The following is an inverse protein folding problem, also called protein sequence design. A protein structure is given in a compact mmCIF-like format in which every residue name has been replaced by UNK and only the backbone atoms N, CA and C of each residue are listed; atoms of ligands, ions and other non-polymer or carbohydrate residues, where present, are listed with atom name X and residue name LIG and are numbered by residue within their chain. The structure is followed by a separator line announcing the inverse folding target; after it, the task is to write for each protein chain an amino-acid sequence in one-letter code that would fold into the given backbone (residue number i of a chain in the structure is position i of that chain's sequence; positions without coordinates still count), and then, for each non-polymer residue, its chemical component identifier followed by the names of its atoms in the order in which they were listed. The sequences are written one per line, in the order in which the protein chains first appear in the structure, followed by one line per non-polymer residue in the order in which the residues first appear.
data_IF_713097504416
#
_entry.id   IF_713097504416
#
_cell.length_a   1.000
_cell.length_b   1.000
_cell.length_c   1.000
_cell.angle_alpha   90.00
_cell.angle_beta   90.00
_cell.angle_gamma   90.00
#
_symmetry.space_group_name_H-M   'P 1'
#
loop_
_entity.id
_entity.type
_entity.pdbx_description
1 polymer ?
#
# COMPACT_ATOMS: atom_id res chain seq x y z
N UNK A 1 2.39 0.73 27.76
CA UNK A 1 3.12 1.14 26.50
C UNK A 1 3.92 2.03 26.70
N UNK A 2 3.16 3.74 27.07
CA UNK A 2 4.45 4.65 27.67
C UNK A 2 5.81 4.63 27.95
N UNK A 3 5.69 4.10 29.22
CA UNK A 3 7.58 4.00 29.74
C UNK A 3 8.38 3.51 28.85
N UNK A 4 7.95 2.22 27.89
CA UNK A 4 8.73 2.24 26.56
C UNK A 4 9.49 2.81 25.48
N UNK A 5 8.18 3.76 25.59
CA UNK A 5 8.30 4.76 24.28
C UNK A 5 9.05 5.87 25.05
N UNK A 6 8.85 6.54 26.10
CA UNK A 6 9.69 7.53 27.10
C UNK A 6 11.33 6.92 26.83
N UNK A 7 11.28 5.44 27.00
CA UNK A 7 12.47 5.05 27.48
C UNK A 7 13.66 5.61 26.24
N UNK A 8 13.04 5.08 25.32
CA UNK A 8 13.45 4.60 23.43
C UNK A 8 13.80 6.49 22.78
N UNK A 9 12.86 7.05 23.54
CA UNK A 9 12.79 8.65 22.87
C UNK A 9 13.97 8.96 23.81
N UNK A 10 14.10 8.94 25.12
CA UNK A 10 15.21 9.65 25.52
C UNK A 10 16.56 8.83 25.44
N UNK A 11 16.41 7.44 25.00
CA UNK A 11 17.84 7.14 24.15
C UNK A 11 18.40 7.41 23.18
N UNK A 12 17.31 8.18 22.55
CA UNK A 12 17.21 8.46 21.51
C UNK A 12 17.74 9.89 21.34
N UNK A 13 17.38 11.09 22.08
CA UNK A 13 18.08 12.22 22.08
C UNK A 13 19.28 12.08 22.79
N UNK A 14 19.56 11.71 23.52
CA UNK A 14 20.95 11.35 23.94
C UNK A 14 22.43 10.53 22.98
N UNK A 15 21.37 10.05 22.32
CA UNK A 15 22.47 9.50 20.95
C UNK A 15 22.58 10.31 19.98
N UNK A 16 21.67 11.62 19.50
CA UNK A 16 21.96 12.58 18.64
C UNK A 16 22.78 13.93 19.64
N UNK A 17 21.99 13.77 20.94
CA UNK A 17 23.41 14.85 21.86
C UNK A 17 24.81 14.50 21.61
N UNK A 18 25.03 13.31 21.86
CA UNK A 18 26.31 12.87 21.81
C UNK A 18 27.28 12.89 20.36
N UNK A 19 26.23 12.72 19.31
CA UNK A 19 26.80 12.48 17.74
C UNK A 19 26.95 14.42 17.26
N UNK A 20 25.94 14.97 17.93
CA UNK A 20 26.08 16.88 17.86
C UNK A 20 27.80 17.05 18.51
N UNK A 21 27.86 17.03 19.57
CA UNK A 21 28.60 17.15 20.28
C UNK A 21 30.30 16.63 19.10
N UNK A 22 30.13 15.59 19.45
CA UNK A 22 31.33 14.46 18.27
C UNK A 22 31.37 15.95 17.10
N UNK A 23 30.69 15.93 16.49
CA UNK A 23 30.93 16.52 15.04
C UNK A 23 31.26 18.29 14.89
N UNK A 24 31.16 18.79 16.31
CA UNK A 24 30.94 19.96 17.02
C UNK A 24 32.94 20.38 17.51
N UNK A 25 32.97 18.83 18.23
CA UNK A 25 34.43 18.54 18.59
C UNK A 25 35.28 18.85 17.75
N UNK A 26 35.27 17.42 16.49
CA UNK A 26 35.84 17.73 15.36
C UNK A 26 35.77 18.69 14.10
N UNK A 27 35.00 19.92 14.42
CA UNK A 27 35.16 20.83 13.69
C UNK A 27 35.85 22.04 14.50
N UNK A 28 35.80 22.21 15.72
CA UNK A 28 36.69 22.76 16.41
C UNK A 28 38.05 22.22 16.34
N UNK A 29 38.47 21.21 16.14
CA UNK A 29 39.69 20.31 16.03
C UNK A 29 40.35 20.79 14.98
N UNK A 30 39.36 20.74 13.63
CA UNK A 30 39.68 21.12 12.16
C UNK A 30 40.18 22.55 12.34
N UNK A 31 39.55 23.56 12.60
CA UNK A 31 39.94 25.26 12.81
C UNK A 31 40.77 25.11 13.54
N UNK A 32 41.14 25.06 14.59
CA UNK A 32 42.56 24.85 15.46
C UNK A 32 43.27 24.29 14.71
N UNK A 33 43.51 23.05 13.55
CA UNK A 33 44.76 22.38 13.48
C UNK A 33 45.73 23.59 12.42
N UNK A 34 46.91 23.23 12.78
CA UNK A 34 47.99 23.51 12.35
C UNK A 34 48.50 22.76 11.45
N UNK A 35 48.38 22.57 10.05
CA UNK A 35 49.16 21.72 9.02
C UNK A 35 50.50 21.67 9.48
N UNK A 36 51.21 19.90 9.26
CA UNK A 36 52.64 19.85 9.77
C UNK A 36 53.72 20.90 9.23
N UNK A 37 54.36 21.04 10.26
CA UNK A 37 55.48 21.90 9.12
C UNK A 37 56.64 20.56 8.31
N UNK A 38 57.22 21.25 7.67
CA UNK A 38 58.33 20.48 6.87
C UNK A 38 59.26 19.97 8.16
N UNK A 39 59.19 20.63 9.15
CA UNK A 39 60.78 20.52 10.28
C UNK A 39 59.80 18.94 11.13
N UNK A 40 58.48 19.09 11.29
CA UNK A 40 58.15 18.09 12.29
C UNK A 40 57.80 16.95 10.70
N UNK A 41 57.28 16.93 9.90
CA UNK A 41 57.40 15.93 8.34
C UNK A 41 58.80 15.29 8.48
N UNK A 42 59.74 16.04 8.58
CA UNK A 42 61.44 15.43 8.11
C UNK A 42 61.49 14.53 9.99
N UNK A 43 60.69 14.73 10.56
CA UNK A 43 61.06 13.51 11.89
C UNK A 43 60.35 12.31 12.23
N UNK A 44 59.09 12.44 10.71
CA UNK A 44 58.78 10.73 10.38
C UNK A 44 59.02 10.32 9.67
N UNK A 45 58.96 8.75 10.10
CA UNK A 45 59.04 8.20 9.03
C UNK A 45 58.44 7.98 7.65
N UNK A 46 59.61 8.36 6.74
CA UNK A 46 59.26 7.93 5.23
C UNK A 46 59.36 6.77 4.62
N UNK A 47 60.16 5.60 5.30
CA UNK A 47 60.21 4.29 5.01
C UNK A 47 59.04 3.94 3.72
N UNK A 48 59.36 3.51 2.64
CA UNK A 48 58.06 3.31 1.69
C UNK A 48 57.40 1.88 2.08
N UNK A 49 57.89 0.88 2.81
CA UNK A 49 57.62 -0.29 3.79
C UNK A 49 56.45 0.34 4.15
N UNK A 50 56.44 0.90 5.37
CA UNK A 50 55.67 2.30 6.25
C UNK A 50 54.55 2.75 6.01
N UNK A 51 54.86 3.48 4.40
CA UNK A 51 53.89 4.05 3.93
C UNK A 51 52.54 3.12 2.89
N UNK A 52 53.05 2.00 2.27
CA UNK A 52 52.69 0.71 1.78
C UNK A 52 51.73 0.27 2.24
N UNK A 53 52.51 0.03 3.74
CA UNK A 53 51.75 -0.59 4.70
C UNK A 53 50.41 0.16 4.98
N UNK A 54 50.33 1.45 5.12
CA UNK A 54 49.16 2.09 5.75
C UNK A 54 48.25 2.13 4.79
N UNK A 55 48.99 2.59 3.24
CA UNK A 55 47.78 2.24 2.17
C UNK A 55 47.23 0.76 2.41
N UNK A 56 47.95 -0.19 2.34
CA UNK A 56 46.75 -1.77 2.39
C UNK A 56 45.61 -1.38 3.34
N UNK A 57 46.26 -1.00 4.95
CA UNK A 57 44.88 -0.77 6.01
C UNK A 57 43.77 0.58 5.05
N UNK A 58 44.63 1.09 4.74
CA UNK A 58 43.47 2.32 4.51
C UNK A 58 42.55 1.94 3.36
N UNK A 59 43.03 1.12 2.35
CA UNK A 59 42.06 -0.08 1.66
C UNK A 59 41.05 -0.57 2.16
N UNK A 60 41.20 -1.12 3.62
CA UNK A 60 40.19 -2.01 4.67
C UNK A 60 39.91 -1.24 5.44
N UNK A 61 39.89 0.01 5.77
CA UNK A 61 39.11 1.16 6.73
C UNK A 61 38.00 0.11 7.26
N UNK A 62 38.21 -0.34 8.59
CA UNK A 62 36.98 -0.32 9.48
C UNK A 62 37.59 0.12 10.65
N UNK A 63 36.58 -0.47 11.62
CA UNK A 63 36.83 -0.29 13.05
C UNK A 63 37.96 -1.13 13.85
N UNK A 64 38.05 -1.88 13.32
CA UNK A 64 39.42 -3.11 13.99
C UNK A 64 40.41 -2.32 13.72
N UNK A 65 40.97 -1.65 12.13
CA UNK A 65 41.93 -1.39 11.76
C UNK A 65 42.47 0.27 12.82
N UNK A 66 41.07 1.13 13.19
CA UNK A 66 41.20 2.04 13.20
C UNK A 66 42.39 2.92 14.32
N UNK A 67 42.59 2.27 15.20
CA UNK A 67 43.73 2.56 16.61
C UNK A 67 44.55 2.64 15.27
N UNK A 68 45.32 0.95 15.04
CA UNK A 68 46.15 1.38 13.87
C UNK A 68 46.82 2.31 12.63
N UNK A 69 45.43 2.96 12.22
CA UNK A 69 45.59 3.48 11.23
C UNK A 69 45.98 5.06 12.11
N UNK A 70 45.13 5.37 12.90
CA UNK A 70 45.83 6.71 13.37
C UNK A 70 46.87 7.07 14.66
N UNK A 71 47.62 5.85 14.60
CA UNK A 71 48.96 5.70 15.43
C UNK A 71 49.74 5.79 13.92
N UNK A 72 49.69 5.12 12.52
CA UNK A 72 50.29 5.88 11.60
C UNK A 72 50.54 6.90 11.20
N UNK A 73 48.99 7.47 11.00
CA UNK A 73 49.03 9.35 10.82
C UNK A 73 49.90 9.62 11.49
N UNK A 74 50.25 9.86 13.05
CA UNK A 74 51.09 10.46 13.72
C UNK A 74 52.54 9.64 13.61
N UNK A 75 52.97 8.96 13.28
CA UNK A 75 54.09 8.72 13.01
C UNK A 75 54.98 8.53 11.39
N UNK A 76 54.04 8.27 10.06
CA UNK A 76 54.77 7.93 8.82
C UNK A 76 54.28 9.51 8.20
N UNK A 77 55.50 9.66 7.52
CA UNK A 77 55.22 10.73 6.70
C UNK A 77 54.13 10.59 5.46
N UNK A 78 53.22 11.07 4.87
CA UNK A 78 52.21 10.89 4.24
C UNK A 78 52.01 11.69 3.22
N UNK A 79 53.18 13.09 3.29
CA UNK A 79 53.01 14.30 2.25
C UNK A 79 52.87 13.62 0.96
N UNK A 80 53.53 12.76 0.34
CA UNK A 80 54.25 11.98 -0.93
C UNK A 80 52.66 11.58 -1.39
N UNK A 81 51.48 10.99 -0.52
CA UNK A 81 50.89 10.22 -0.93
C UNK A 81 49.36 10.70 -0.49
N UNK A 82 49.29 11.86 -0.27
CA UNK A 82 47.94 12.51 -0.24
C UNK A 82 46.65 12.05 -1.06
N UNK A 83 47.35 12.63 -2.40
CA UNK A 83 46.48 12.03 -3.24
C UNK A 83 45.92 10.43 -3.76
N UNK A 84 46.96 9.65 -3.51
CA UNK A 84 46.77 8.21 -3.33
C UNK A 84 45.81 8.09 -2.51
N UNK A 85 45.91 8.28 -0.79
CA UNK A 85 45.32 8.35 0.22
C UNK A 85 43.75 8.80 -0.02
N UNK A 86 43.70 9.99 -0.90
CA UNK A 86 41.87 10.17 -1.16
C UNK A 86 41.56 9.55 -2.44
N UNK A 87 41.84 9.12 -3.02
CA UNK A 87 41.54 7.91 -4.36
C UNK A 87 41.26 6.54 -3.71
N UNK A 88 42.26 5.82 -2.34
CA UNK A 88 41.80 4.70 -1.42
C UNK A 88 40.96 4.68 -1.02
N UNK A 89 40.21 6.02 -0.40
CA UNK A 89 39.24 6.30 0.73
C UNK A 89 38.06 6.11 0.04
N UNK A 90 38.25 6.67 -1.12
CA UNK A 90 36.73 7.08 -2.12
C UNK A 90 36.80 6.09 -2.91
N UNK A 91 37.65 4.84 -3.36
CA UNK A 91 37.17 3.85 -3.83
C UNK A 91 37.04 2.50 -2.38
N UNK A 92 37.39 2.55 -1.54
CA UNK A 92 37.07 1.50 0.03
C UNK A 92 35.73 0.93 -0.37
N UNK A 93 36.17 -0.53 0.06
CA UNK A 93 34.45 -1.39 0.38
C UNK A 93 33.80 -0.78 1.74
N UNK A 94 33.64 0.30 2.14
CA UNK A 94 33.06 0.91 3.25
C UNK A 94 31.98 -0.03 4.09
N UNK A 95 32.02 -0.34 4.98
CA UNK A 95 30.13 -1.16 5.83
C UNK A 95 29.60 0.30 6.32
N UNK A 96 28.16 0.20 5.88
CA UNK A 96 27.73 1.34 6.82
C UNK A 96 27.86 1.26 7.92
N UNK A 97 28.11 0.12 9.15
CA UNK A 97 28.98 0.49 10.51
C UNK A 97 30.17 0.86 10.78
N UNK A 98 31.32 1.22 9.52
CA UNK A 98 32.14 1.48 9.62
C UNK A 98 32.74 2.82 9.10
N UNK A 99 31.29 3.74 9.21
CA UNK A 99 31.08 5.01 8.46
C UNK A 99 31.97 5.92 9.33
N UNK A 100 31.38 5.51 10.62
CA UNK A 100 32.04 6.81 11.58
C UNK A 100 33.57 6.53 11.65
N UNK A 101 34.02 5.43 11.96
CA UNK A 101 35.67 5.34 11.85
C UNK A 101 36.40 6.12 10.70
N UNK A 102 35.94 5.41 9.62
CA UNK A 102 36.52 6.57 8.12
C UNK A 102 36.48 7.66 8.54
N UNK A 103 35.25 8.31 9.07
CA UNK A 103 35.27 9.80 9.47
C UNK A 103 35.90 10.36 10.43
N UNK A 104 36.25 9.68 11.28
CA UNK A 104 37.45 10.16 12.73
C UNK A 104 38.88 9.97 11.58
N UNK A 105 39.08 9.21 10.95
CA UNK A 105 40.27 9.06 10.31
C UNK A 105 40.77 10.43 8.77
N UNK A 106 39.67 10.47 8.63
CA UNK A 106 39.39 11.35 7.65
C UNK A 106 39.54 13.17 8.09
N UNK A 107 39.37 13.16 9.67
CA UNK A 107 39.36 14.06 10.47
C UNK A 107 40.55 14.43 10.74
N UNK A 108 41.44 12.95 11.17
CA UNK A 108 42.78 13.56 11.75
C UNK A 108 43.82 13.45 10.31
N UNK A 109 43.57 13.28 9.13
CA UNK A 109 43.96 13.13 7.80
C UNK A 109 44.05 14.84 7.43
N UNK A 110 42.85 15.20 7.73
CA UNK A 110 42.60 17.41 7.38
C UNK A 110 43.32 17.68 8.14
N UNK A 111 43.38 17.40 9.52
CA UNK A 111 44.33 18.30 10.26
C UNK A 111 45.62 18.36 9.60
N UNK A 112 46.16 17.08 8.98
CA UNK A 112 47.94 17.28 9.15
C UNK A 112 47.95 17.65 7.58
N UNK A 113 47.49 17.80 6.71
CA UNK A 113 47.39 17.62 5.71
C UNK A 113 46.31 18.45 4.97
N UNK A 114 46.86 19.96 4.63
CA UNK A 114 45.91 20.79 4.14
C UNK A 114 44.96 20.33 2.97
N UNK A 115 45.70 19.90 2.05
CA UNK A 115 44.95 19.64 0.57
C UNK A 115 44.24 18.26 0.72
N UNK A 116 43.83 17.74 1.79
CA UNK A 116 43.52 16.33 1.84
C UNK A 116 42.23 16.20 1.41
N UNK A 117 41.63 17.48 2.38
CA UNK A 117 39.84 17.75 1.93
C UNK A 117 39.78 18.14 0.76
N UNK A 118 40.35 19.26 -0.16
CA UNK A 118 40.08 19.44 -1.77
C UNK A 118 39.88 18.18 -2.35
N UNK A 119 41.22 17.70 -1.84
CA UNK A 119 41.46 16.38 -2.96
C UNK A 119 40.40 15.09 -3.05
N UNK A 120 40.19 15.21 -1.93
CA UNK A 120 38.86 13.90 -1.33
C UNK A 120 37.76 14.06 -1.80
N UNK A 121 37.21 15.57 -1.88
CA UNK A 121 36.19 16.07 -2.20
C UNK A 121 35.69 16.31 -3.95
N UNK A 122 37.03 16.44 -5.00
CA UNK A 122 37.14 15.91 -6.36
C UNK A 122 36.71 14.40 -6.11
N UNK A 123 37.50 13.55 -5.35
CA UNK A 123 36.99 11.64 -5.64
C UNK A 123 35.79 11.72 -5.62
N UNK A 124 35.11 12.49 -4.56
CA UNK A 124 33.58 11.81 -4.16
C UNK A 124 32.45 12.55 -5.30
N UNK A 125 33.03 14.09 -5.80
CA UNK A 125 32.15 14.25 -7.20
C UNK A 125 32.55 13.25 -8.77
N UNK A 126 33.56 13.00 -8.71
CA UNK A 126 33.69 11.69 -10.02
C UNK A 126 32.87 10.46 -9.53
N UNK A 127 32.63 10.11 -8.49
CA UNK A 127 32.11 8.65 -8.13
C UNK A 127 30.21 9.01 -7.58
N UNK A 128 29.55 10.33 -7.47
CA UNK A 128 28.32 10.26 -7.39
C UNK A 128 27.91 11.05 -8.67
N UNK A 129 26.54 10.68 -8.93
CA UNK A 129 25.83 10.76 -10.31
C UNK A 129 25.27 12.40 -10.13
N UNK A 130 25.69 13.15 -11.44
CA UNK A 130 25.41 14.37 -11.47
C UNK A 130 24.30 14.81 -12.60
N UNK A 131 24.16 14.32 -13.29
CA UNK A 131 23.46 14.19 -14.44
C UNK A 131 22.56 13.47 -14.14
N UNK A 132 21.43 13.39 -14.95
CA UNK A 132 19.99 12.55 -15.27
C UNK A 132 20.35 11.51 -16.18
N UNK A 133 21.31 11.34 -17.04
CA UNK A 133 21.74 10.26 -17.71
C UNK A 133 22.51 9.47 -16.96
N UNK A 134 22.98 9.72 -15.84
CA UNK A 134 23.97 9.03 -15.13
C UNK A 134 23.33 7.62 -14.63
N UNK A 135 23.53 6.40 -15.00
CA UNK A 135 23.20 5.15 -14.10
C UNK A 135 23.79 4.96 -12.86
N UNK A 136 22.96 4.53 -11.58
CA UNK A 136 23.56 4.10 -10.49
C UNK A 136 23.92 2.68 -10.71
N UNK A 137 25.29 2.48 -10.77
CA UNK A 137 25.83 1.22 -10.98
C UNK A 137 25.85 0.22 -9.85
N UNK A 138 26.30 0.80 -8.30
CA UNK A 138 26.33 0.12 -7.11
C UNK A 138 25.30 0.92 -6.07
N UNK A 139 23.66 0.87 -5.85
CA UNK A 139 23.20 1.59 -5.13
C UNK A 139 23.48 1.22 -3.84
N UNK A 140 24.40 -0.08 -3.34
CA UNK A 140 24.42 -0.22 -1.43
C UNK A 140 25.86 0.55 -1.45
N UNK A 141 26.70 0.63 -2.66
CA UNK A 141 27.72 1.53 -2.03
C UNK A 141 27.22 3.22 -2.26
N UNK A 142 26.53 3.46 -3.19
CA UNK A 142 26.17 4.77 -3.44
C UNK A 142 25.49 5.13 -2.01
N UNK A 143 24.35 4.15 -1.28
CA UNK A 143 24.14 4.29 0.05
C UNK A 143 25.18 4.58 1.62
N UNK A 144 26.09 4.52 1.08
CA UNK A 144 27.53 4.16 2.49
C UNK A 144 28.03 6.07 1.94
N UNK A 145 28.73 5.65 0.23
CA UNK A 145 29.10 6.74 0.21
C UNK A 145 28.54 8.60 0.59
N UNK A 146 26.90 8.12 0.42
CA UNK A 146 26.20 9.64 0.76
C UNK A 146 25.84 10.08 1.94
N UNK A 147 26.40 8.86 2.64
CA UNK A 147 26.42 8.88 4.29
C UNK A 147 27.25 9.40 4.76
N UNK A 148 28.70 8.98 4.09
CA UNK A 148 30.24 9.56 4.11
C UNK A 148 30.16 11.04 3.61
N UNK A 149 29.88 11.06 2.48
CA UNK A 149 29.67 12.43 2.74
C UNK A 149 29.16 13.19 3.43
N UNK A 150 27.69 13.08 3.33
CA UNK A 150 26.85 13.69 4.92
C UNK A 150 27.71 14.03 6.17
N UNK A 151 28.23 12.54 6.62
CA UNK A 151 28.72 13.24 7.90
C UNK A 151 30.29 13.88 7.95
N UNK A 152 30.67 13.96 6.64
CA UNK A 152 32.21 14.38 6.42
C UNK A 152 31.60 16.22 6.54
N UNK A 153 30.33 16.42 5.65
CA UNK A 153 30.69 17.90 6.12
C UNK A 153 30.09 18.30 7.45
N UNK A 154 29.18 17.32 8.20
CA UNK A 154 28.98 17.08 9.54
C UNK A 154 29.90 17.78 10.67
N UNK A 155 31.13 17.38 10.51
CA UNK A 155 32.26 17.31 11.30
C UNK A 155 33.28 17.95 10.60
N UNK A 156 33.22 18.60 9.06
CA UNK A 156 33.40 19.93 8.75
C UNK A 156 34.86 19.46 8.36
N UNK A 157 35.36 18.30 7.57
CA UNK A 157 36.02 17.79 6.85
C UNK A 157 36.04 18.81 5.36
N UNK A 158 34.77 18.75 5.01
CA UNK A 158 34.03 19.04 3.92
C UNK A 158 33.52 20.85 4.17
N UNK A 159 33.88 21.91 3.50
CA UNK A 159 32.69 23.47 3.76
C UNK A 159 31.39 23.07 2.80
N UNK A 160 31.70 24.14 2.25
CA UNK A 160 30.11 25.05 1.28
C UNK A 160 30.20 23.60 0.27
N UNK A 161 31.37 23.93 -0.51
CA UNK A 161 30.93 22.59 -1.70
C UNK A 161 30.99 20.98 -1.16
N UNK A 162 31.22 20.78 0.10
CA UNK A 162 30.72 19.60 0.13
C UNK A 162 29.10 19.12 0.34
N UNK A 163 28.62 20.19 0.87
CA UNK A 163 26.97 20.11 1.17
C UNK A 163 26.39 20.62 -0.24
N UNK A 164 27.14 21.40 -1.24
CA UNK A 164 26.44 21.85 -2.50
C UNK A 164 26.60 19.81 -3.11
N UNK A 165 27.75 19.68 -3.10
CA UNK A 165 28.05 18.21 -4.11
C UNK A 165 26.42 17.30 -3.75
N UNK A 166 26.63 17.31 -2.15
CA UNK A 166 25.49 16.20 -1.27
C UNK A 166 24.42 17.18 -1.97
N UNK A 167 24.01 17.71 -1.78
CA UNK A 167 22.42 18.16 -2.72
C UNK A 167 22.11 18.45 -4.06
N UNK A 168 23.62 18.35 -5.07
CA UNK A 168 22.97 17.77 -5.68
C UNK A 168 22.89 16.28 -6.28
N UNK A 169 23.31 15.60 -5.40
CA UNK A 169 23.54 14.06 -5.26
C UNK A 169 21.86 13.71 -5.15
N UNK A 170 21.27 14.43 -4.18
CA UNK A 170 19.78 14.20 -3.51
C UNK A 170 18.98 14.42 -4.00
N UNK A 171 19.27 15.38 -5.42
CA UNK A 171 18.22 16.33 -5.94
C UNK A 171 17.78 14.81 -6.92
N UNK A 172 19.40 14.68 -7.64
CA UNK A 172 19.50 13.30 -8.74
C UNK A 172 18.62 12.93 -7.88
N UNK A 173 18.55 11.63 -6.44
CA UNK A 173 18.51 10.54 -6.25
C UNK A 173 16.51 11.34 -6.19
N UNK A 174 15.87 12.44 -5.87
CA UNK A 174 14.53 12.06 -5.72
C UNK A 174 13.98 12.72 -6.69
N UNK A 175 14.70 13.51 -8.31
CA UNK A 175 14.56 13.56 -9.81
C UNK A 175 14.51 12.83 -10.30
N UNK A 176 15.08 11.70 -10.28
CA UNK A 176 15.33 10.48 -11.79
C UNK A 176 14.26 9.62 -10.92
N UNK A 177 14.02 9.40 -9.52
CA UNK A 177 13.10 8.47 -9.32
C UNK A 177 11.74 8.59 -8.45
N UNK A 178 10.58 8.81 -9.89
CA UNK A 178 9.21 9.42 -9.08
C UNK A 178 8.32 8.41 -9.30
N UNK A 179 8.41 7.32 -10.11
CA UNK A 179 7.50 6.24 -10.46
C UNK A 179 8.10 4.93 -9.47
N UNK A 180 8.99 4.36 -9.51
CA UNK A 180 9.63 2.88 -8.56
C UNK A 180 9.97 3.23 -7.32
N UNK A 181 10.49 4.53 -7.23
CA UNK A 181 11.34 4.73 -5.74
C UNK A 181 12.00 3.86 -5.12
N UNK A 182 12.76 3.28 -6.08
CA UNK A 182 14.09 2.47 -6.06
C UNK A 182 15.52 2.87 -5.47
N UNK A 183 15.40 4.58 -5.26
CA UNK A 183 16.47 5.31 -4.36
C UNK A 183 15.94 5.55 -3.12
N UNK A 184 15.06 4.69 -2.24
CA UNK A 184 14.07 5.18 -0.89
C UNK A 184 15.42 4.72 0.13
N UNK A 185 16.43 3.43 -0.26
CA UNK A 185 17.27 2.58 0.63
C UNK A 185 18.22 3.78 0.87
N UNK A 186 18.25 4.64 -0.39
CA UNK A 186 19.76 5.35 -0.39
C UNK A 186 18.53 7.01 0.57
N UNK A 187 18.04 7.19 0.18
CA UNK A 187 17.20 8.39 0.78
C UNK A 187 17.26 8.48 2.52
N UNK A 188 16.45 7.47 3.34
CA UNK A 188 15.90 6.90 4.33
C UNK A 188 16.91 6.80 5.09
N UNK A 189 18.25 6.61 5.07
CA UNK A 189 19.41 6.73 5.77
C UNK A 189 20.30 8.06 6.18
N UNK A 190 19.67 8.70 4.95
CA UNK A 190 20.41 10.35 4.86
C UNK A 190 19.45 11.03 5.65
N UNK A 191 18.18 11.21 5.36
CA UNK A 191 16.89 11.65 6.27
C UNK A 191 17.56 11.85 8.30
N UNK A 192 18.03 10.18 8.23
CA UNK A 192 18.31 10.06 9.72
C UNK A 192 19.41 10.99 10.01
N UNK A 193 20.38 11.04 9.36
CA UNK A 193 21.76 11.72 9.45
C UNK A 193 21.85 12.86 9.47
N UNK A 194 21.19 13.74 8.64
CA UNK A 194 20.71 15.20 8.66
C UNK A 194 19.79 15.95 9.62
N UNK A 195 19.05 15.10 9.98
CA UNK A 195 18.02 15.85 10.58
C UNK A 195 16.94 16.64 10.04
N UNK A 196 16.72 16.23 8.69
CA UNK A 196 15.50 17.75 7.86
C UNK A 196 14.68 17.74 8.52
N UNK A 197 13.48 16.90 9.07
CA UNK A 197 12.98 17.44 9.52
C UNK A 197 13.25 18.51 11.14
N UNK A 198 12.57 19.46 11.08
CA UNK A 198 12.48 20.08 12.17
C UNK A 198 11.13 19.62 13.10
N UNK A 199 11.25 18.48 13.53
CA UNK A 199 9.93 17.62 13.93
C UNK A 199 9.61 18.71 14.74
N UNK A 200 8.08 18.83 15.03
CA UNK A 200 7.12 19.53 15.84
C UNK A 200 7.19 18.63 17.11
N UNK A 201 7.25 19.32 17.93
CA UNK A 201 7.25 19.56 19.56
C UNK A 201 7.91 18.70 20.08
N UNK A 202 9.27 18.19 19.56
CA UNK A 202 10.73 18.10 20.44
C UNK A 202 11.72 19.09 19.70
N UNK A 203 12.59 19.52 20.23
CA UNK A 203 13.54 20.45 20.98
C UNK A 203 14.87 19.54 20.19
N UNK A 204 14.98 18.98 19.33
CA UNK A 204 16.38 18.23 19.31
C UNK A 204 17.77 19.19 19.12
N UNK A 205 18.43 18.90 19.53
CA UNK A 205 19.95 19.51 19.15
C UNK A 205 20.29 19.81 17.78
N UNK A 206 20.22 21.11 17.40
CA UNK A 206 20.38 21.43 16.11
C UNK A 206 21.28 21.97 15.83
N UNK A 207 22.37 21.42 14.95
CA UNK A 207 23.07 21.41 14.59
C UNK A 207 23.36 22.67 14.06
N UNK A 208 24.01 24.22 13.91
CA UNK A 208 23.70 25.18 13.48
C UNK A 208 24.83 25.37 12.11
N UNK A 209 25.50 23.96 11.80
CA UNK A 209 26.89 23.17 10.88
C UNK A 209 26.15 23.72 9.69
N UNK A 210 24.89 22.98 8.87
CA UNK A 210 24.24 22.97 7.74
C UNK A 210 23.82 24.52 7.82
N UNK A 211 23.35 25.56 6.81
CA UNK A 211 22.87 26.47 6.99
C UNK A 211 21.22 26.20 6.66
N UNK A 212 19.93 26.96 7.32
CA UNK A 212 18.98 26.74 7.39
C UNK A 212 18.64 26.56 5.83
N UNK A 213 18.85 27.25 5.14
CA UNK A 213 18.44 27.33 3.44
C UNK A 213 18.85 26.18 2.60
N UNK A 214 19.80 25.75 3.20
CA UNK A 214 20.49 24.36 2.66
C UNK A 214 19.25 23.44 3.21
N UNK A 215 19.04 23.10 4.48
CA UNK A 215 18.05 22.41 5.15
C UNK A 215 16.59 22.23 4.37
N UNK A 216 16.54 23.69 4.27
CA UNK A 216 14.94 23.68 3.84
C UNK A 216 14.75 23.03 2.26
N UNK A 217 16.01 22.75 1.72
CA UNK A 217 15.86 22.92 -0.05
C UNK A 217 15.82 21.15 0.29
N UNK A 218 16.78 20.38 1.45
CA UNK A 218 16.68 19.09 1.34
C UNK A 218 15.05 18.40 2.06
N UNK A 219 14.68 19.14 3.15
CA UNK A 219 13.06 19.12 3.45
C UNK A 219 12.38 18.79 2.30
N UNK A 220 12.55 20.11 1.21
CA UNK A 220 11.57 20.32 -0.08
C UNK A 220 11.40 19.22 -1.02
N UNK A 221 13.01 19.10 -1.28
CA UNK A 221 13.10 18.02 -2.42
C UNK A 221 13.19 16.45 -1.81
N UNK A 222 12.60 16.37 -0.37
CA UNK A 222 12.38 15.03 -0.16
C UNK A 222 10.77 15.55 0.14
N UNK A 223 10.05 16.42 0.84
CA UNK A 223 8.54 16.61 0.50
C UNK A 223 7.99 16.02 -0.74
N UNK A 224 8.82 16.60 -1.90
CA UNK A 224 8.14 16.93 -3.73
C UNK A 224 8.13 14.58 -3.59
N UNK A 225 9.79 14.18 -3.33
CA UNK A 225 9.50 12.85 -3.29
C UNK A 225 8.07 11.88 -2.68
N UNK A 226 8.37 12.62 -1.62
CA UNK A 226 7.31 11.63 -0.72
C UNK A 226 5.79 11.69 -1.33
N UNK A 227 5.71 12.89 -2.08
CA UNK A 227 3.98 13.06 -2.89
C UNK A 227 4.19 11.72 -3.55
N UNK A 228 5.20 11.95 -4.63
CA UNK A 228 5.21 10.45 -5.63
C UNK A 228 5.28 9.44 -4.97
N UNK A 229 6.08 9.23 -3.79
CA UNK A 229 5.80 7.82 -3.45
C UNK A 229 4.41 7.32 -2.76
N UNK A 230 3.55 8.23 -2.10
CA UNK A 230 2.39 8.12 -1.49
C UNK A 230 1.72 7.86 -2.47
N UNK A 231 1.70 8.07 -4.36
CA UNK A 231 1.01 8.06 -5.06
C UNK A 231 1.69 6.95 -5.48
N UNK A 232 2.42 6.25 -5.34
CA UNK A 232 2.64 5.05 -5.54
C UNK A 232 2.02 3.79 -5.07
N UNK A 233 2.50 4.50 -3.79
CA UNK A 233 1.77 3.30 -2.59
C UNK A 233 0.27 3.12 -2.80
N UNK A 234 -0.72 4.13 -3.06
CA UNK A 234 -1.93 4.40 -3.83
C UNK A 234 -2.12 3.38 -5.12
N UNK A 235 -1.08 3.28 -6.00
CA UNK A 235 -1.11 2.76 -7.01
C UNK A 235 -1.27 1.12 -6.56
N UNK A 236 -0.12 0.81 -5.71
CA UNK A 236 -0.16 -0.53 -5.47
C UNK A 236 -1.31 -0.83 -4.57
N UNK A 237 -1.72 -0.15 -3.87
CA UNK A 237 -2.88 -0.53 -2.89
C UNK A 237 -4.07 -0.83 -3.92
N UNK A 238 -4.27 -0.07 -5.10
CA UNK A 238 -5.57 -0.33 -5.50
C UNK A 238 -5.28 -2.16 -6.48
N UNK A 239 -4.19 -1.85 -6.91
CA UNK A 239 -3.67 -3.40 -7.69
C UNK A 239 -3.73 -4.32 -7.04
N UNK A 240 -3.26 -4.52 -5.60
CA UNK A 240 -3.58 -5.30 -5.00
C UNK A 240 -5.13 -5.34 -4.04
N UNK A 241 -5.86 -4.84 -4.47
CA UNK A 241 -7.68 -4.39 -4.47
C UNK A 241 -8.05 -5.24 -5.25
N UNK A 242 -7.98 -4.59 -6.69
CA UNK A 242 -8.72 -5.41 -7.43
C UNK A 242 -8.16 -6.97 -7.77
N UNK A 243 -6.94 -7.34 -7.35
CA UNK A 243 -6.68 -8.69 -7.38
C UNK A 243 -7.20 -9.35 -6.14
N UNK A 244 -7.75 -8.59 -5.15
CA UNK A 244 -8.14 -9.97 -4.34
C UNK A 244 -9.35 -9.88 -4.30
N UNK A 245 -9.95 -8.82 -5.04
CA UNK A 245 -12.06 -8.84 -5.58
C UNK A 245 -11.60 -9.94 -6.60
N UNK A 246 -11.12 -10.13 -7.61
CA UNK A 246 -10.71 -10.96 -8.30
C UNK A 246 -10.71 -12.42 -7.67
N UNK A 247 -9.97 -12.61 -6.94
CA UNK A 247 -9.68 -13.56 -6.25
C UNK A 247 -10.87 -14.58 -5.53
N UNK A 248 -11.78 -13.42 -4.86
CA UNK A 248 -12.63 -13.44 -3.94
C UNK A 248 -14.06 -14.36 -4.94
N UNK A 249 -14.22 -13.61 -5.91
CA UNK A 249 -15.24 -13.84 -7.22
C UNK A 249 -14.45 -15.42 -7.69
N UNK A 250 -13.57 -15.65 -7.74
CA UNK A 250 -12.80 -17.04 -8.70
C UNK A 250 -13.65 -18.10 -7.50
N UNK A 251 -12.57 -18.04 -6.27
CA UNK A 251 -13.18 -18.98 -5.34
C UNK A 251 -14.81 -18.88 -5.19
N UNK A 252 -15.39 -18.14 -5.06
CA UNK A 252 -17.08 -17.96 -4.90
C UNK A 252 -17.56 -18.79 -6.25
N UNK A 253 -17.36 -19.05 -7.73
CA UNK A 253 -17.90 -18.77 -8.66
C UNK A 253 -17.65 -20.69 -9.13
N UNK A 254 -15.96 -21.12 -8.93
CA UNK A 254 -15.26 -22.21 -9.01
C UNK A 254 -15.03 -23.12 -7.71
N UNK A 255 -14.93 -22.12 -7.06
CA UNK A 255 -14.57 -23.07 -5.29
C UNK A 255 -13.19 -22.73 -5.14
N UNK A 256 -12.57 -22.23 -6.15
CA UNK A 256 -10.95 -21.84 -5.96
C UNK A 256 -10.48 -20.87 -6.63
N UNK A 257 -9.69 -20.24 -6.49
CA UNK A 257 -8.73 -19.56 -7.25
C UNK A 257 -7.39 -20.15 -7.62
N UNK A 258 -7.55 -19.79 -9.30
CA UNK A 258 -5.70 -19.92 -9.01
C UNK A 258 -4.71 -20.35 -8.38
N UNK A 259 -3.56 -21.22 -8.42
CA UNK A 259 -2.47 -20.84 -7.87
C UNK A 259 -1.95 -19.96 -8.28
N UNK A 260 -1.52 -19.25 -9.51
CA UNK A 260 -0.96 -18.01 -9.99
C UNK A 260 -1.44 -17.01 -9.83
N UNK A 261 -3.01 -16.61 -9.62
CA UNK A 261 -3.75 -15.35 -8.76
C UNK A 261 -3.09 -15.36 -7.37
N UNK A 262 -2.96 -16.21 -6.55
CA UNK A 262 -2.65 -16.21 -5.30
C UNK A 262 -1.04 -15.73 -5.30
N UNK A 263 -0.50 -16.50 -6.21
CA UNK A 263 1.14 -15.83 -5.58
C UNK A 263 1.42 -14.75 -6.37
N UNK A 264 0.56 -14.28 -7.17
CA UNK A 264 0.49 -12.82 -8.00
C UNK A 264 0.16 -11.80 -6.59
N UNK A 265 -1.34 -12.55 -5.89
CA UNK A 265 -1.09 -11.18 -4.81
C UNK A 265 -0.67 -11.27 -3.77
N UNK A 266 0.26 -12.35 -3.60
CA UNK A 266 1.47 -12.41 -2.37
C UNK A 266 2.72 -11.49 -2.70
N UNK A 267 2.80 -11.55 -4.28
CA UNK A 267 4.42 -10.68 -4.97
C UNK A 267 3.59 -9.29 -4.53
N UNK A 268 2.35 -8.77 -4.86
CA UNK A 268 2.19 -7.76 -4.81
C UNK A 268 1.87 -6.90 -3.53
N UNK A 269 1.19 -7.75 -2.69
CA UNK A 269 0.87 -7.56 -0.74
C UNK A 269 2.54 -6.76 -0.41
N UNK A 270 3.82 -7.94 -0.97
CA UNK A 270 4.91 -8.23 -0.44
C UNK A 270 5.71 -6.78 -0.98
N UNK A 271 5.02 -6.35 -2.35
CA UNK A 271 5.62 -5.15 -2.48
C UNK A 271 5.13 -3.91 -2.10
N UNK A 272 3.84 -3.55 -2.16
CA UNK A 272 2.93 -2.81 -0.94
C UNK A 272 3.37 -2.86 0.29
N UNK A 273 3.48 -3.47 0.97
CA UNK A 273 4.08 -3.56 2.84
C UNK A 273 5.33 -2.76 2.42
N UNK A 274 5.83 -3.13 1.71
CA UNK A 274 7.83 -2.62 1.87
C UNK A 274 7.61 -0.98 1.49
N UNK A 275 6.56 -0.57 0.10
CA UNK A 275 6.82 0.42 -0.23
C UNK A 275 6.28 1.48 1.21
N UNK A 276 4.86 1.05 1.68
CA UNK A 276 4.07 1.80 2.62
C UNK A 276 5.41 1.54 3.69
N UNK A 277 5.56 0.69 4.64
CA UNK A 277 6.85 0.61 5.75
C UNK A 277 8.15 1.98 4.92
N UNK A 278 8.40 2.12 4.10
CA UNK A 278 9.56 3.10 3.31
C UNK A 278 8.42 4.68 3.57
N UNK A 279 7.45 4.26 3.22
CA UNK A 279 6.41 5.98 3.41
C UNK A 279 6.36 6.35 4.61
N UNK A 280 6.22 5.22 5.44
CA UNK A 280 6.08 5.87 6.87
C UNK A 280 7.14 6.15 7.69
N UNK A 281 7.94 5.79 7.36
CA UNK A 281 9.80 6.08 8.05
C UNK A 281 10.01 7.54 7.51
N UNK A 282 9.92 7.67 5.58
CA UNK A 282 10.09 9.08 5.32
C UNK A 282 9.44 9.99 5.99
N UNK A 283 7.81 10.02 6.25
CA UNK A 283 6.58 10.35 6.67
C UNK A 283 7.43 11.00 8.45
N UNK A 284 7.87 9.85 8.87
CA UNK A 284 8.20 10.23 10.16
C UNK A 284 9.43 10.91 10.16
N UNK A 285 10.57 11.21 9.58
CA UNK A 285 11.71 11.37 9.30
C UNK A 285 11.09 13.10 8.85
N UNK A 286 10.03 13.60 7.87
CA UNK A 286 9.92 14.71 7.62
C UNK A 286 9.14 15.19 8.54
N UNK A 287 8.46 14.65 9.96
CA UNK A 287 7.27 15.42 10.54
C UNK A 287 5.65 15.81 9.72
N UNK A 288 5.57 14.49 9.18
CA UNK A 288 4.36 14.57 8.37
C UNK A 288 3.45 13.62 8.69
N UNK A 289 2.50 13.82 8.66
CA UNK A 289 1.45 12.16 9.37
C UNK A 289 1.37 11.59 7.91
N UNK A 290 1.20 9.98 8.09
CA UNK A 290 0.94 9.32 6.96
C UNK A 290 -0.36 9.46 6.81
N UNK A 291 -0.85 9.46 5.66
CA UNK A 291 -2.44 8.84 4.98
C UNK A 291 -2.95 7.18 5.41
N UNK A 292 -4.02 7.37 6.17
CA UNK A 292 -4.78 6.00 6.76
C UNK A 292 -4.88 5.46 5.18
N UNK A 293 -4.12 4.12 5.16
CA UNK A 293 -4.56 3.41 3.75
C UNK A 293 -5.42 2.22 4.37
N UNK A 294 -6.64 2.19 4.14
CA UNK A 294 -7.24 0.93 4.27
C UNK A 294 -7.49 -0.05 3.29
N UNK A 295 -7.10 -1.43 3.44
CA UNK A 295 -7.06 -2.42 2.26
C UNK A 295 -9.11 -2.35 2.12
N UNK A 296 -9.31 -2.24 1.08
CA UNK A 296 -11.09 -2.46 0.30
C UNK A 296 -11.39 -3.72 0.84
N UNK A 297 -11.84 -3.89 1.79
CA UNK A 297 -13.09 -5.34 2.03
C UNK A 297 -14.38 -5.20 1.33
N UNK A 298 -14.01 -6.33 0.19
CA UNK A 298 -15.23 -6.60 -0.47
C UNK A 298 -16.32 -6.21 -0.37
N UNK A 299 -17.52 -5.57 -0.99
CA UNK A 299 -18.47 -5.01 -0.93
C UNK A 299 -19.38 -5.78 -0.25
N UNK A 300 -18.95 -7.02 -0.48
CA UNK A 300 -19.95 -7.99 -0.40
C UNK A 300 -19.55 -9.13 1.37
N UNK A 301 -18.81 -8.19 2.07
CA UNK A 301 -18.25 -9.23 3.49
C UNK A 301 -19.10 -9.01 4.27
N UNK A 302 -20.38 -7.54 4.23
CA UNK A 302 -21.02 -7.33 5.29
C UNK A 302 -22.43 -8.30 4.50
N UNK A 303 -22.52 -8.93 3.46
CA UNK A 303 -24.08 -9.33 2.67
C UNK A 303 -23.34 -10.46 3.25
N UNK A 304 -22.17 -11.43 3.31
CA UNK A 304 -21.76 -12.84 3.74
C UNK A 304 -22.07 -13.15 4.72
N UNK A 305 -21.26 -12.19 6.04
CA UNK A 305 -21.36 -12.01 7.38
C UNK A 305 -22.82 -11.76 7.16
N UNK A 306 -23.61 -11.33 7.09
CA UNK A 306 -25.27 -11.54 7.45
C UNK A 306 -25.69 -13.06 6.80
N UNK A 307 -25.04 -13.57 5.84
CA UNK A 307 -25.74 -14.23 5.34
C UNK A 307 -25.32 -16.11 5.96
N UNK A 308 -23.98 -15.70 6.54
CA UNK A 308 -23.56 -16.83 7.74
C UNK A 308 -24.57 -16.76 8.84
N UNK A 309 -24.64 -15.48 9.33
CA UNK A 309 -25.51 -15.37 10.71
C UNK A 309 -26.89 -15.73 10.63
N UNK A 310 -27.83 -15.52 9.36
CA UNK A 310 -28.64 -15.96 8.77
C UNK A 310 -28.67 -17.67 8.87
N UNK A 311 -27.55 -18.31 8.53
CA UNK A 311 -27.64 -19.57 8.07
C UNK A 311 -27.90 -20.12 9.34
N UNK A 312 -26.70 -19.49 10.77
CA UNK A 312 -26.41 -19.93 11.66
C UNK A 312 -27.82 -19.94 12.44
N UNK A 313 -28.64 -18.63 12.49
CA UNK A 313 -29.56 -18.42 13.22
C UNK A 313 -30.47 -19.39 12.92
N UNK A 314 -30.73 -20.05 11.35
CA UNK A 314 -31.44 -21.17 10.97
C UNK A 314 -31.03 -22.47 11.37
N UNK A 315 -30.05 -22.86 11.70
CA UNK A 315 -29.62 -24.17 12.45
C UNK A 315 -29.49 -24.18 13.92
N UNK A 316 -29.65 -23.15 14.57
CA UNK A 316 -29.87 -23.26 15.64
C UNK A 316 -31.33 -23.16 16.25
N UNK A 317 -31.72 -23.08 15.01
CA UNK A 317 -33.66 -22.30 15.51
C UNK A 317 -33.74 -21.41 16.05
N UNK A 318 -33.14 -20.15 16.20
CA UNK A 318 -33.43 -18.74 16.82
C UNK A 318 -34.05 -18.53 15.83
N UNK A 319 -34.06 -18.39 14.47
CA UNK A 319 -34.92 -17.98 13.23
C UNK A 319 -35.74 -19.25 12.35
N UNK A 320 -37.14 -19.00 12.00
CA UNK A 320 -37.39 -19.90 11.26
C UNK A 320 -37.40 -18.84 9.97
N UNK A 321 -37.41 -20.08 8.97
CA UNK A 321 -37.99 -19.57 7.93
C UNK A 321 -39.16 -19.08 7.32
N UNK A 322 -39.94 -20.33 8.41
CA UNK A 322 -41.77 -20.51 7.88
C UNK A 322 -42.18 -19.14 9.04
N UNK A 323 -43.29 -18.53 9.24
CA UNK A 323 -43.51 -17.36 9.40
C UNK A 323 -44.74 -17.94 10.02
N UNK A 324 -45.05 -19.29 10.39
CA UNK A 324 -46.09 -20.17 10.93
C UNK A 324 -46.60 -21.27 10.29
N UNK A 325 -46.60 -22.43 11.53
CA UNK A 325 -46.95 -23.55 10.77
C UNK A 325 -48.18 -24.43 10.13
N UNK A 326 -49.30 -22.92 9.50
CA UNK A 326 -49.49 -23.36 8.44
C UNK A 326 -48.95 -23.01 6.96
N UNK A 327 -47.97 -21.97 6.82
CA UNK A 327 -47.47 -21.96 5.77
C UNK A 327 -46.32 -23.18 5.34
N UNK A 328 -45.89 -23.42 6.68
CA UNK A 328 -44.61 -24.67 7.09
C UNK A 328 -45.42 -25.92 6.12
N UNK A 329 -46.62 -26.21 6.62
CA UNK A 329 -47.80 -27.57 6.34
C UNK A 329 -47.90 -27.26 4.75
N UNK A 330 -47.92 -26.11 4.07
CA UNK A 330 -48.57 -25.96 2.94
C UNK A 330 -47.29 -26.28 1.58
N UNK A 331 -46.03 -25.70 2.48
CA UNK A 331 -44.91 -26.03 1.57
C UNK A 331 -44.49 -27.63 1.37
N UNK A 332 -44.61 -28.05 2.95
CA UNK A 332 -43.85 -29.88 3.08
C UNK A 332 -45.10 -30.60 2.94
N UNK A 333 -46.10 -30.50 2.76
CA UNK A 333 -47.22 -31.15 2.63
C UNK A 333 -48.02 -30.95 0.96
N UNK A 334 -47.74 -32.21 0.36
CA UNK A 334 -48.06 -32.37 -0.81
C UNK A 334 -49.51 -31.90 -0.57
N UNK A 335 -50.74 -31.13 -1.40
CA UNK A 335 -51.73 -31.61 -1.59
C UNK A 335 -51.70 -31.91 -3.00
N UNK A 336 -52.80 -33.16 -2.99
CA UNK A 336 -53.15 -33.58 -4.05
C UNK A 336 -54.27 -32.78 -5.27
N UNK A 337 -53.31 -31.72 -5.96
CA UNK A 337 -54.17 -31.29 -6.86
C UNK A 337 -54.93 -32.23 -7.25
N UNK A 338 -54.94 -32.83 -7.85
CA UNK A 338 -56.02 -33.67 -8.72
C UNK A 338 -57.75 -33.77 -8.51
N UNK A 339 -57.65 -33.71 -7.23
CA UNK A 339 -58.93 -33.38 -6.42
C UNK A 339 -59.49 -31.96 -6.70
N UNK A 340 -58.84 -30.93 -6.17
CA UNK A 340 -59.24 -30.22 -6.02
C UNK A 340 -59.16 -29.13 -7.48
N UNK A 341 -58.50 -29.06 -8.68
CA UNK A 341 -58.59 -28.64 -9.91
C UNK A 341 -59.86 -28.83 -10.66
N UNK A 342 -60.29 -27.91 -11.71
CA UNK A 342 -61.82 -28.94 -12.59
C UNK A 342 -60.70 -29.36 -13.54
N UNK A 343 -61.20 -30.75 -14.31
CA UNK A 343 -60.40 -31.94 -15.06
C UNK A 343 -60.25 -30.57 -16.65
N UNK A 344 -60.46 -29.57 -16.61
CA UNK A 344 -60.43 -29.13 -18.17
C UNK A 344 -59.26 -28.39 -17.95
N UNK A 345 -59.00 -28.61 -17.06
CA UNK A 345 -57.37 -28.20 -16.85
C UNK A 345 -56.42 -29.05 -16.95
N UNK A 346 -56.55 -30.43 -17.56
CA UNK A 346 -55.60 -30.94 -17.94
C UNK A 346 -55.66 -31.84 -18.91
N UNK A 347 -56.92 -31.10 -19.81
CA UNK A 347 -57.05 -31.16 -21.31
C UNK A 347 -56.07 -30.28 -22.36
N UNK A 348 -55.01 -31.35 -23.01
CA UNK A 348 -54.15 -31.11 -23.80
C UNK A 348 -53.38 -29.69 -24.18
N UNK A 349 -51.84 -29.74 -24.13
CA UNK A 349 -50.96 -29.22 -24.16
C UNK A 349 -51.19 -27.71 -25.05
N UNK A 350 -51.98 -27.96 -26.01
CA UNK A 350 -52.49 -26.78 -27.31
C UNK A 350 -52.86 -25.92 -26.85
N UNK A 351 -53.80 -25.74 -26.04
CA UNK A 351 -54.67 -24.57 -25.19
C UNK A 351 -53.62 -23.62 -24.51
N UNK A 352 -53.23 -23.75 -23.62
CA UNK A 352 -52.15 -22.80 -22.43
C UNK A 352 -51.25 -22.51 -22.95
N UNK A 353 -50.54 -22.80 -24.19
CA UNK A 353 -49.62 -22.24 -24.97
C UNK A 353 -49.59 -21.20 -25.39
N UNK A 354 -51.03 -20.81 -26.34
CA UNK A 354 -51.55 -19.22 -26.41
C UNK A 354 -51.31 -17.65 -25.24
N UNK A 355 -51.33 -18.37 -24.06
CA UNK A 355 -51.83 -17.32 -23.03
C UNK A 355 -50.54 -16.94 -23.00
N UNK A 356 -49.56 -17.11 -23.15
CA UNK A 356 -48.26 -17.05 -22.60
C UNK A 356 -47.17 -15.85 -23.48
N UNK A 357 -47.95 -16.35 -24.87
CA UNK A 357 -47.15 -15.27 -25.85
C UNK A 357 -47.25 -13.72 -25.49
N UNK A 358 -48.79 -13.60 -25.00
CA UNK A 358 -49.11 -12.04 -24.63
C UNK A 358 -47.80 -11.39 -23.28
N UNK A 359 -46.35 -11.56 -23.09
CA UNK A 359 -46.27 -11.96 -21.76
C UNK A 359 -44.39 -11.26 -21.94
N UNK A 360 -44.09 -9.85 -21.34
CA UNK A 360 -42.25 -9.45 -21.34
C UNK A 360 -41.35 -10.60 -21.47
N UNK A 361 -40.57 -10.22 -22.16
CA UNK A 361 -39.12 -11.06 -21.87
C UNK A 361 -38.43 -12.15 -20.92
N UNK A 362 -39.26 -12.34 -19.52
CA UNK A 362 -39.04 -13.08 -18.69
C UNK A 362 -39.91 -14.37 -18.86
N UNK A 363 -40.74 -14.65 -19.00
CA UNK A 363 -42.19 -15.36 -19.49
C UNK A 363 -41.40 -16.58 -20.52
N UNK A 364 -40.80 -16.41 -21.83
CA UNK A 364 -39.76 -17.41 -22.17
C UNK A 364 -39.10 -18.36 -21.24
N UNK A 365 -38.12 -17.75 -20.45
CA UNK A 365 -37.41 -18.20 -19.18
C UNK A 365 -37.86 -19.58 -18.58
N UNK A 366 -39.66 -19.20 -18.08
CA UNK A 366 -39.82 -20.34 -17.52
C UNK A 366 -40.78 -21.17 -17.83
N UNK A 367 -41.16 -20.83 -19.40
CA UNK A 367 -41.40 -21.71 -20.18
C UNK A 367 -40.97 -22.97 -20.76
N UNK A 368 -39.50 -22.19 -20.94
CA UNK A 368 -38.81 -22.83 -21.46
C UNK A 368 -38.30 -23.75 -19.87
N UNK A 369 -37.55 -23.58 -19.13
CA UNK A 369 -37.61 -24.26 -17.48
C UNK A 369 -39.03 -25.13 -17.71
N UNK A 370 -39.90 -25.41 -17.99
CA UNK A 370 -40.79 -26.09 -18.01
C UNK A 370 -41.14 -27.15 -18.60
N UNK A 371 -40.94 -26.43 -20.06
CA UNK A 371 -41.19 -27.48 -21.19
C UNK A 371 -39.56 -28.27 -21.58
N UNK A 372 -38.38 -27.59 -20.79
CA UNK A 372 -37.36 -28.30 -20.96
C UNK A 372 -36.73 -29.48 -20.32
N UNK A 373 -37.24 -28.76 -18.83
CA UNK A 373 -36.87 -30.01 -17.89
C UNK A 373 -37.49 -31.18 -18.14
N UNK A 374 -38.22 -31.92 -18.83
CA UNK A 374 -39.00 -32.91 -19.16
C UNK A 374 -39.91 -33.35 -17.69
N UNK A 375 -40.09 -32.46 -16.99
CA UNK A 375 -41.00 -32.49 -15.85
C UNK A 375 -42.20 -33.06 -16.56
N UNK A 376 -43.33 -34.32 -15.82
CA UNK A 376 -44.21 -34.98 -16.01
C UNK A 376 -45.32 -34.19 -16.04
N UNK A 377 -46.36 -34.40 -17.09
CA UNK A 377 -47.55 -33.59 -17.20
C UNK A 377 -48.56 -32.79 -15.61
N UNK A 378 -47.96 -34.27 -14.64
CA UNK A 378 -48.79 -33.94 -13.38
C UNK A 378 -48.35 -32.79 -13.00
N UNK A 379 -46.21 -33.02 -12.87
CA UNK A 379 -45.77 -31.84 -12.15
C UNK A 379 -46.11 -30.03 -13.15
N UNK A 380 -46.15 -30.69 -14.42
CA UNK A 380 -46.29 -28.67 -14.86
C UNK A 380 -47.71 -28.54 -14.79
N UNK A 381 -48.64 -29.53 -14.65
CA UNK A 381 -50.49 -28.86 -14.11
C UNK A 381 -50.33 -28.18 -12.57
N UNK A 382 -49.81 -28.63 -11.82
CA UNK A 382 -49.11 -28.42 -10.51
C UNK A 382 -48.23 -27.22 -10.37
N UNK A 383 -48.03 -27.21 -10.88
CA UNK A 383 -46.94 -25.39 -11.07
C UNK A 383 -47.76 -24.71 -11.64
N UNK A 384 -48.34 -24.76 -12.88
CA UNK A 384 -49.15 -24.14 -13.14
C UNK A 384 -50.89 -23.83 -12.28
N UNK A 385 -51.18 -24.51 -12.06
CA UNK A 385 -52.23 -24.70 -10.75
C UNK A 385 -52.03 -23.28 -9.82
N UNK A 386 -51.12 -23.46 -9.09
CA UNK A 386 -50.54 -23.32 -7.84
C UNK A 386 -50.17 -21.73 -8.41
N UNK A 387 -49.50 -21.91 -9.31
CA UNK A 387 -48.93 -20.12 -10.23
C UNK A 387 -50.75 -19.26 -10.57
N UNK A 388 -51.83 -19.57 -10.91
CA UNK A 388 -52.76 -19.48 -10.80
C UNK A 388 -53.46 -19.20 -9.77
N UNK A 389 -53.49 -20.01 -8.50
CA UNK A 389 -53.50 -19.91 -7.34
C UNK A 389 -53.46 -18.70 -6.05
N UNK A 390 -52.22 -18.57 -6.33
CA UNK A 390 -51.27 -17.36 -5.81
C UNK A 390 -51.43 -16.20 -6.34
N UNK A 391 -51.59 -16.48 -8.02
CA UNK A 391 -51.56 -15.11 -8.66
C UNK A 391 -52.93 -14.31 -8.36
N UNK A 392 -54.13 -14.84 -8.34
CA UNK A 392 -55.36 -14.36 -8.14
C UNK A 392 -55.50 -13.65 -6.79
N UNK A 393 -55.27 -13.87 -5.23
CA UNK A 393 -55.33 -13.07 -4.33
C UNK A 393 -54.32 -12.04 -3.99
N UNK A 394 -52.97 -11.98 -4.87
CA UNK A 394 -52.00 -11.59 -4.69
C UNK A 394 -52.54 -9.78 -6.08
N UNK A 395 -52.98 -10.82 -7.09
CA UNK A 395 -53.65 -9.38 -7.83
C UNK A 395 -54.55 -8.92 -7.22
N UNK A 396 -55.81 -9.42 -6.92
CA UNK A 396 -56.81 -8.73 -5.73
C UNK A 396 -56.21 -8.19 -4.86
N UNK A 397 -55.28 -8.09 -4.13
CA UNK A 397 -54.41 -7.01 -2.98
C UNK A 397 -54.16 -6.51 -3.62
N UNK A 398 -53.15 -6.20 -4.80
CA UNK A 398 -52.95 -4.98 -4.91
C UNK A 398 -53.89 -4.41 -5.86
N UNK A 399 -54.42 -4.50 -6.66
CA UNK A 399 -55.85 -3.77 -7.06
C UNK A 399 -56.64 -3.08 -6.13
N UNK A 400 -56.84 -3.62 -4.89
CA UNK A 400 -57.65 -2.83 -3.54
C UNK A 400 -56.40 -2.37 -3.19
N UNK A 401 -55.42 -2.08 -3.22
CA UNK A 401 -54.36 -1.36 -2.20
C UNK A 401 -54.02 -0.25 -3.37
N UNK A 402 -53.82 -0.37 -4.57
CA UNK A 402 -54.00 0.70 -5.90
C UNK A 402 -55.15 1.83 -5.37
N UNK A 403 -56.02 0.91 -5.98
CA UNK A 403 -57.66 1.85 -5.60
C UNK A 403 -57.89 2.40 -4.21
N UNK A 404 -57.04 2.18 -2.63
CA UNK A 404 -56.79 2.60 -2.13
C UNK A 404 -56.10 4.20 -2.39
N UNK A 405 -55.16 3.72 -2.93
CA UNK A 405 -53.79 5.04 -3.36
C UNK A 405 -54.58 6.12 -4.10
N UNK A 406 -55.55 5.63 -5.01
CA UNK A 406 -56.39 6.61 -6.01
C UNK A 406 -57.18 7.35 -5.09
N UNK A 407 -57.59 6.67 -4.24
CA UNK A 407 -59.02 7.38 -3.60
C UNK A 407 -58.33 8.66 -2.68
N UNK A 408 -56.82 8.73 -2.10
CA UNK A 408 -56.29 9.53 -1.06
C UNK A 408 -55.40 10.45 -2.22
N UNK A 409 -55.25 10.47 -3.35
CA UNK A 409 -54.39 10.63 -4.21
C UNK A 409 -55.74 12.01 -4.41
N UNK A 410 -56.92 11.50 -4.94
CA UNK A 410 -57.94 12.49 -5.07
C UNK A 410 -58.73 13.04 -3.94
N UNK A 411 -58.50 12.91 -2.75
CA UNK A 411 -57.96 13.56 -1.73
C UNK A 411 -57.43 14.33 -1.36
N UNK A 412 -56.36 14.58 -2.30
CA UNK A 412 -55.45 15.49 -2.26
C UNK A 412 -55.29 16.37 -3.17
N UNK A 413 -55.96 16.73 -4.04
CA UNK A 413 -56.39 17.65 -5.37
C UNK A 413 -55.22 17.38 -5.94
N UNK A 414 -54.11 16.43 -6.39
CA UNK A 414 -53.27 16.03 -7.11
C UNK A 414 -54.23 15.52 -8.50
N UNK A 415 -53.42 16.43 -9.62
CA UNK A 415 -54.13 16.35 -10.92
C UNK A 415 -53.31 15.28 -11.52
N UNK A 416 -53.71 14.32 -11.36
CA UNK A 416 -53.52 12.44 -11.57
C UNK A 416 -53.74 12.18 -12.82
N UNK A 417 -53.11 11.74 -13.53
CA UNK A 417 -53.78 11.54 -15.24
C UNK A 417 -54.95 10.15 -15.06
N UNK A 418 -54.89 10.39 -16.52
CA UNK A 418 -56.31 9.22 -16.42
C UNK A 418 -56.26 7.92 -16.08
N UNK A 419 -57.34 7.49 -15.57
CA UNK A 419 -58.16 6.28 -14.85
C UNK A 419 -57.23 5.39 -15.78
N UNK A 420 -57.46 5.03 -17.17
CA UNK A 420 -56.82 4.33 -18.23
C UNK A 420 -54.87 4.20 -17.83
N UNK A 421 -54.51 5.10 -17.88
CA UNK A 421 -52.70 5.29 -17.52
C UNK A 421 -52.58 4.25 -16.46
N UNK A 422 -53.17 4.54 -15.45
CA UNK A 422 -52.70 4.08 -13.68
C UNK A 422 -53.11 2.62 -13.47
N UNK A 423 -54.12 1.75 -14.70
CA UNK A 423 -54.30 0.46 -15.10
C UNK A 423 -52.89 -0.42 -15.79
N UNK A 424 -52.72 0.64 -16.85
CA UNK A 424 -51.65 0.13 -17.56
C UNK A 424 -50.25 0.24 -16.37
N UNK A 425 -49.63 1.29 -16.34
CA UNK A 425 -48.88 1.44 -14.86
C UNK A 425 -48.48 0.12 -14.01
N UNK A 426 -49.90 -0.07 -13.37
CA UNK A 426 -49.72 -0.42 -12.54
C UNK A 426 -49.85 -1.98 -12.55
N UNK A 427 -50.25 -2.83 -13.67
CA UNK A 427 -49.85 -3.63 -14.57
C UNK A 427 -48.86 -4.17 -14.95
N UNK A 428 -48.18 -3.15 -15.39
CA UNK A 428 -46.86 -2.75 -15.95
C UNK A 428 -45.64 -3.27 -14.61
N UNK A 429 -45.97 -2.53 -13.84
CA UNK A 429 -44.84 -2.49 -12.47
C UNK A 429 -45.28 -3.67 -11.79
N UNK A 430 -46.42 -4.45 -11.53
CA UNK A 430 -46.96 -5.41 -11.22
C UNK A 430 -46.08 -6.90 -11.86
N UNK A 431 -46.11 -6.89 -12.67
CA UNK A 431 -45.49 -7.83 -13.98
C UNK A 431 -43.84 -7.59 -13.68
N UNK A 432 -43.19 -6.61 -13.50
CA UNK A 432 -41.79 -6.27 -13.64
C UNK A 432 -41.71 -6.29 -12.24
N UNK A 433 -41.59 -5.94 -11.12
CA UNK A 433 -41.45 -6.55 -9.77
C UNK A 433 -41.57 -7.56 -9.20
N UNK A 434 -42.83 -7.88 -9.43
CA UNK A 434 -43.12 -9.62 -8.82
C UNK A 434 -42.86 -10.73 -9.90
N UNK A 435 -42.85 -10.24 -11.08
CA UNK A 435 -42.08 -11.52 -12.25
C UNK A 435 -40.61 -12.02 -11.62
N UNK A 436 -39.50 -10.93 -11.68
CA UNK A 436 -38.47 -11.64 -11.25
C UNK A 436 -38.62 -11.86 -9.69
N UNK A 437 -39.35 -11.62 -8.74
CA UNK A 437 -39.16 -11.99 -7.49
C UNK A 437 -39.17 -13.51 -7.56
N UNK A 438 -40.71 -13.45 -8.08
CA UNK A 438 -41.59 -14.70 -7.98
C UNK A 438 -40.90 -16.12 -8.68
N UNK A 439 -40.27 -15.45 -10.09
CA UNK A 439 -39.81 -16.75 -10.85
C UNK A 439 -38.05 -17.25 -10.30
N UNK A 440 -37.70 -16.16 -9.24
CA UNK A 440 -36.52 -16.22 -8.32
C UNK A 440 -36.89 -17.47 -7.38
N UNK A 441 -37.75 -16.71 -6.47
CA UNK A 441 -38.22 -17.83 -5.12
C UNK A 441 -38.41 -19.64 -5.94
N UNK A 442 -39.08 -19.96 -7.51
CA UNK A 442 -39.81 -20.43 -7.53
C UNK A 442 -38.67 -22.02 -8.42
N UNK A 443 -37.69 -20.74 -8.93
CA UNK A 443 -36.15 -21.34 -9.26
C UNK A 443 -35.66 -22.11 -8.54
N UNK A 444 -35.61 -21.42 -7.47
CA UNK A 444 -34.87 -21.96 -6.16
C UNK A 444 -35.54 -23.23 -5.19
N UNK A 445 -37.32 -22.95 -5.29
CA UNK A 445 -37.99 -24.03 -5.38
C UNK A 445 -37.68 -25.40 -5.72
N UNK A 446 -37.20 -25.12 -7.48
CA UNK A 446 -37.03 -26.03 -8.32
C UNK A 446 -35.91 -27.08 -7.82
N UNK A 447 -34.82 -26.33 -7.55
CA UNK A 447 -33.29 -26.24 -7.01
C UNK A 447 -33.58 -27.61 -5.78
N UNK A 448 -34.25 -26.76 -4.72
CA UNK A 448 -34.21 -27.71 -3.38
C UNK A 448 -34.93 -28.92 -3.78
N UNK A 449 -35.57 -28.71 -4.66
CA UNK A 449 -36.87 -30.45 -4.86
C UNK A 449 -35.47 -31.26 -5.73
N UNK A 450 -34.83 -30.72 -6.61
CA UNK A 450 -33.73 -31.49 -6.89
C UNK A 450 -32.53 -32.23 -6.58
N UNK A 451 -32.26 -31.47 -5.12
CA UNK A 451 -31.32 -31.77 -4.16
C UNK A 451 -31.94 -32.62 -3.36
#
# INVERSE_FOLDING_TARGET
MGDVMEERLRTYIKEVENRTKCQLDDRKKLKDAIPLSEEQLRKMDSALKRTTAFMKKLKNIGCIQLASILQDVDKVNLSKFVEEMTTTIAEAKIKYSEVQSVVTVCVHLSCYYSEFSSLLLVEFRKLLPSKRSDKIQNPSKLRVDIRLLAELCLHGVFGKEGVQLLGSAVSFLTLTDRTEHINIPILLPFCKVMNVASTANIKLPETSVISVDYKKTFAQLLLDYRVSLVEHIKQDLFEMNQLLLSIKRQTRTRGDASAEDRSHLEEIRARYEKILTSGIQLSEYLGVEMETMKEEQSEDEEEEVSALALSRALHEGTITVWPDEDTRQFYETRMELRQLVPAILFQSVDTVTFLFHGMSVDAPVWGHHIYTTRLDIDTRTYFSAATIIIAIPSAIKIFNCVGGLSNILRAARLDVMSYDTHYIVAFSLYFKVYGCLRYSLCFLFMIALYV
#
